data_IF_112714443660
#
_entry.id   IF_112714443660
#
_cell.length_a   1.000
_cell.length_b   1.000
_cell.length_c   1.000
_cell.angle_alpha   90.00
_cell.angle_beta   90.00
_cell.angle_gamma   90.00
#
_symmetry.space_group_name_H-M   'P 1'
#
loop_
_entity.id
_entity.type
_entity.pdbx_description
1 polymer ?
#
# COMPACT_ATOMS: atom_id res chain seq x y z
N UNK A 1 29.16 9.09 2.83
CA UNK A 1 28.67 8.41 4.16
C UNK A 1 27.64 8.42 4.13
N UNK A 2 26.49 7.58 3.82
CA UNK A 2 25.48 7.17 3.98
C UNK A 2 24.90 7.15 5.42
N UNK A 3 23.79 7.71 5.88
CA UNK A 3 23.95 7.35 7.51
C UNK A 3 22.29 5.25 7.11
N UNK A 4 23.48 4.70 7.21
CA UNK A 4 22.95 3.14 7.50
C UNK A 4 22.33 3.58 8.44
N UNK A 5 20.24 3.19 8.24
CA UNK A 5 19.66 2.95 9.48
C UNK A 5 19.83 1.55 9.76
N UNK A 6 19.74 1.51 11.42
CA UNK A 6 19.47 0.53 11.85
C UNK A 6 18.22 -0.58 11.95
N UNK A 7 17.55 0.17 11.50
CA UNK A 7 16.26 -0.38 11.37
C UNK A 7 15.34 -0.01 10.25
N UNK A 8 14.36 -0.84 9.04
CA UNK A 8 13.39 0.02 8.51
C UNK A 8 11.91 0.05 8.65
N UNK A 9 11.60 1.19 8.88
CA UNK A 9 10.14 1.78 9.19
C UNK A 9 9.11 0.68 8.63
N UNK A 10 8.12 0.30 9.16
CA UNK A 10 7.24 -0.26 8.48
C UNK A 10 6.56 0.62 7.41
N UNK A 11 6.05 1.94 7.64
CA UNK A 11 5.57 2.44 6.46
C UNK A 11 6.30 2.48 5.64
N UNK A 12 7.51 2.95 5.60
CA UNK A 12 8.66 2.48 4.35
C UNK A 12 8.94 1.63 3.93
N UNK A 13 8.60 0.58 4.09
CA UNK A 13 8.56 -0.89 3.79
C UNK A 13 7.14 -0.92 2.85
N UNK A 14 6.27 -0.54 3.21
CA UNK A 14 4.94 -0.73 2.66
C UNK A 14 4.94 0.45 1.87
N UNK A 15 5.34 1.22 2.09
CA UNK A 15 5.56 2.29 0.77
C UNK A 15 6.01 1.78 -0.81
N UNK A 16 7.45 1.07 -0.45
CA UNK A 16 8.32 0.24 -1.04
C UNK A 16 8.02 -0.77 -1.85
N UNK A 17 7.14 -1.13 -1.14
CA UNK A 17 5.81 -2.59 -1.96
C UNK A 17 4.89 -2.05 -3.11
N UNK A 18 4.44 -0.65 -2.47
CA UNK A 18 3.51 -0.34 -3.39
C UNK A 18 3.81 0.47 -4.72
N UNK A 19 5.18 1.00 -4.65
CA UNK A 19 6.54 1.32 -5.28
C UNK A 19 6.25 0.49 -6.62
N UNK A 20 7.39 -0.70 -6.51
CA UNK A 20 7.57 -2.10 -6.61
C UNK A 20 6.27 -2.24 -7.67
N UNK A 21 4.60 -2.54 -7.32
CA UNK A 21 3.27 -2.82 -7.59
C UNK A 21 3.26 -2.11 -8.69
N UNK A 22 3.76 -0.35 -8.94
CA UNK A 22 3.20 0.61 -9.66
C UNK A 22 4.12 0.37 -11.00
N UNK A 23 5.34 0.30 -10.34
CA UNK A 23 6.73 -0.16 -11.08
C UNK A 23 6.20 -1.67 -12.42
N UNK A 24 5.98 -2.37 -11.70
CA UNK A 24 4.96 -3.89 -12.69
C UNK A 24 3.98 -3.28 -13.31
N UNK A 25 3.56 -1.95 -13.38
CA UNK A 25 2.09 -1.55 -13.90
C UNK A 25 2.81 -0.51 -15.00
N UNK A 26 3.62 0.06 -14.96
CA UNK A 26 4.77 1.04 -16.07
C UNK A 26 5.54 0.16 -16.73
N UNK A 27 5.59 -1.17 -16.77
CA UNK A 27 6.38 -1.85 -18.00
C UNK A 27 7.48 -2.11 -17.65
N UNK A 28 8.49 -2.92 -18.25
CA UNK A 28 9.66 -4.18 -18.32
C UNK A 28 10.33 -2.75 -17.89
N UNK A 29 10.89 -1.97 -19.27
CA UNK A 29 12.02 -1.07 -19.18
C UNK A 29 12.03 0.04 -18.17
N UNK A 30 10.58 0.22 -17.00
CA UNK A 30 10.69 1.36 -15.73
C UNK A 30 11.45 0.08 -14.95
N UNK A 31 10.34 -1.32 -14.75
CA UNK A 31 11.11 -2.15 -13.83
C UNK A 31 12.85 -2.62 -14.23
N UNK A 32 13.16 -2.71 -15.34
CA UNK A 32 14.34 -2.62 -15.25
C UNK A 32 15.23 -1.58 -14.26
N UNK A 33 15.11 -0.38 -15.08
CA UNK A 33 15.67 0.82 -14.61
C UNK A 33 15.78 0.91 -13.38
N UNK A 34 14.52 0.66 -12.72
CA UNK A 34 13.99 1.27 -11.11
C UNK A 34 14.02 -0.11 -10.32
N UNK A 35 14.36 -0.92 -10.58
CA UNK A 35 14.45 -2.49 -9.78
C UNK A 35 15.47 -3.19 -9.93
N UNK A 36 15.37 -3.46 -11.13
CA UNK A 36 16.62 -5.06 -11.64
C UNK A 36 17.87 -4.27 -11.58
N UNK A 37 18.63 -3.18 -12.35
CA UNK A 37 19.40 -2.62 -12.51
C UNK A 37 20.38 -2.20 -10.85
N UNK A 38 19.59 -1.39 -10.09
CA UNK A 38 19.98 -1.12 -8.70
C UNK A 38 20.33 -2.21 -7.79
N UNK A 39 19.42 -3.42 -8.05
CA UNK A 39 19.63 -4.58 -6.81
C UNK A 39 21.33 -5.21 -7.91
N UNK A 40 20.90 -5.24 -9.35
CA UNK A 40 22.58 -5.96 -10.47
C UNK A 40 23.60 -5.05 -9.71
N UNK A 41 23.76 -3.70 -9.52
CA UNK A 41 24.57 -2.92 -8.95
C UNK A 41 25.24 -3.01 -7.67
N UNK A 42 24.13 -2.79 -6.89
CA UNK A 42 24.52 -3.39 -5.55
C UNK A 42 25.29 -4.86 -5.22
N UNK A 43 25.37 -5.89 -6.08
CA UNK A 43 25.79 -6.69 -6.03
C UNK A 43 25.15 -7.69 -5.21
N UNK A 44 23.88 -7.89 -5.83
CA UNK A 44 22.73 -8.63 -5.21
C UNK A 44 22.57 -10.04 -6.33
N UNK A 45 23.24 -10.01 -6.93
CA UNK A 45 23.40 -10.94 -8.14
C UNK A 45 24.40 -12.12 -7.77
N UNK A 46 23.92 -13.52 -7.54
CA UNK A 46 25.08 -14.65 -6.86
C UNK A 46 24.77 -15.17 -8.78
N UNK A 47 26.32 -16.38 -8.32
CA UNK A 47 26.67 -17.34 -9.20
C UNK A 47 25.50 -18.00 -9.44
N UNK A 48 25.07 -18.66 -10.61
CA UNK A 48 23.91 -19.46 -11.06
C UNK A 48 24.10 -21.38 -10.56
N UNK A 49 25.29 -20.98 -10.20
CA UNK A 49 25.96 -22.61 -9.69
C UNK A 49 24.79 -23.32 -8.58
N UNK A 50 24.65 -22.46 -7.68
CA UNK A 50 23.70 -22.28 -6.41
C UNK A 50 22.25 -22.68 -6.46
N UNK A 51 21.94 -22.67 -7.37
CA UNK A 51 20.54 -22.07 -7.57
C UNK A 51 19.79 -23.26 -8.12
N UNK A 52 19.30 -24.01 -6.67
CA UNK A 52 18.68 -25.33 -7.30
C UNK A 52 16.92 -25.15 -6.76
N UNK A 53 16.60 -24.35 -6.22
CA UNK A 53 15.19 -24.06 -6.63
C UNK A 53 14.50 -23.07 -6.72
N UNK A 54 13.47 -22.84 -7.33
CA UNK A 54 12.88 -21.84 -7.74
C UNK A 54 12.16 -20.87 -6.90
N UNK A 55 12.02 -19.70 -7.21
CA UNK A 55 11.66 -18.13 -6.07
C UNK A 55 10.50 -18.54 -5.61
N UNK A 56 9.28 -19.38 -6.01
CA UNK A 56 8.04 -20.18 -5.11
C UNK A 56 8.21 -20.91 -4.06
N UNK A 57 9.31 -22.31 -4.29
CA UNK A 57 9.70 -23.05 -3.40
C UNK A 57 10.40 -22.80 -2.45
N UNK A 58 11.45 -21.27 -2.74
CA UNK A 58 12.14 -20.53 -1.17
C UNK A 58 11.10 -19.73 -0.47
N UNK A 59 9.83 -18.82 -1.29
CA UNK A 59 9.08 -18.25 -0.40
C UNK A 59 8.25 -18.89 0.67
N UNK A 60 8.28 -20.41 0.02
CA UNK A 60 7.29 -21.35 0.79
C UNK A 60 7.77 -21.87 1.92
N UNK A 61 9.22 -22.21 1.91
CA UNK A 61 9.88 -22.73 2.69
C UNK A 61 10.85 -21.47 4.03
N UNK A 62 10.79 -20.26 3.39
CA UNK A 62 10.47 -19.40 3.96
C UNK A 62 9.85 -18.92 5.10
N UNK A 63 8.40 -19.37 4.65
CA UNK A 63 7.01 -18.83 5.47
C UNK A 63 6.96 -20.19 6.46
N UNK A 64 7.05 -21.19 6.04
CA UNK A 64 7.84 -22.80 7.32
C UNK A 64 8.48 -22.24 7.97
N UNK A 65 9.74 -21.78 7.58
CA UNK A 65 11.11 -21.59 8.53
C UNK A 65 10.64 -20.60 9.21
N UNK A 66 10.02 -19.53 9.23
CA UNK A 66 9.24 -18.41 9.76
C UNK A 66 8.80 -18.76 11.15
N UNK A 67 8.13 -20.18 11.28
CA UNK A 67 7.53 -20.17 12.08
C UNK A 67 7.90 -21.23 13.12
N UNK A 68 8.98 -21.36 12.68
CA UNK A 68 10.48 -21.99 14.53
C UNK A 68 11.22 -21.54 14.24
N UNK A 69 11.39 -20.67 15.45
CA UNK A 69 11.81 -19.94 16.65
C UNK A 69 13.60 -19.91 16.20
N UNK A 70 14.19 -21.63 15.52
CA UNK A 70 15.40 -22.36 15.30
C UNK A 70 15.76 -21.45 14.08
N UNK A 71 15.05 -21.28 13.31
CA UNK A 71 15.45 -20.56 12.04
C UNK A 71 15.12 -18.97 11.82
N UNK A 72 14.91 -18.40 12.66
CA UNK A 72 14.82 -17.06 12.68
C UNK A 72 15.71 -15.96 12.38
N UNK A 73 16.70 -16.55 12.89
CA UNK A 73 18.27 -15.94 12.32
C UNK A 73 18.62 -15.96 11.46
N UNK A 74 17.92 -17.01 10.42
CA UNK A 74 18.56 -16.84 8.95
C UNK A 74 17.81 -16.52 8.18
N UNK A 75 16.60 -16.43 8.35
CA UNK A 75 15.32 -15.78 7.57
C UNK A 75 16.05 -14.65 6.52
N UNK A 76 16.87 -13.64 7.42
CA UNK A 76 17.18 -12.24 6.82
C UNK A 76 18.37 -12.88 5.33
N UNK A 77 19.12 -14.44 5.38
CA UNK A 77 19.81 -14.78 4.31
C UNK A 77 19.20 -15.44 3.74
N UNK A 78 17.87 -16.10 3.94
CA UNK A 78 16.98 -16.58 3.03
C UNK A 78 16.56 -15.74 2.19
N UNK A 79 15.89 -14.65 2.56
CA UNK A 79 15.41 -13.46 1.85
C UNK A 79 16.28 -12.97 0.90
N UNK A 80 17.49 -12.57 1.21
CA UNK A 80 18.60 -12.08 0.24
C UNK A 80 18.53 -13.60 -0.66
N UNK A 81 19.22 -14.80 -0.53
CA UNK A 81 19.25 -15.77 -1.44
C UNK A 81 18.01 -15.90 -2.10
N UNK A 82 16.30 -15.44 -1.72
CA UNK A 82 15.20 -15.66 -2.60
C UNK A 82 15.56 -14.43 -3.82
N UNK A 83 15.99 -13.09 -3.17
CA UNK A 83 16.24 -12.15 -4.13
C UNK A 83 16.81 -12.31 -5.56
N UNK A 84 18.13 -12.75 -5.18
CA UNK A 84 19.32 -13.29 -6.34
C UNK A 84 18.53 -14.42 -7.06
N UNK A 85 17.85 -15.25 -6.50
CA UNK A 85 16.88 -16.18 -7.17
C UNK A 85 15.87 -15.54 -8.35
N UNK A 86 15.21 -14.40 -7.89
CA UNK A 86 14.38 -13.70 -8.65
C UNK A 86 14.81 -12.82 -9.85
N UNK A 87 16.17 -12.15 -9.29
CA UNK A 87 16.78 -11.62 -10.53
C UNK A 87 17.45 -12.33 -11.51
N UNK A 88 17.58 -14.03 -11.17
CA UNK A 88 18.35 -14.81 -12.43
C UNK A 88 16.69 -15.31 -13.00
N UNK A 89 15.19 -15.82 -12.57
CA UNK A 89 14.14 -16.59 -12.77
C UNK A 89 13.47 -15.62 -14.01
N UNK A 90 13.37 -13.91 -13.44
CA UNK A 90 13.01 -12.98 -14.06
C UNK A 90 11.88 -11.87 -13.39
N UNK A 91 12.04 -10.98 -13.90
CA UNK A 91 11.10 -9.83 -13.27
C UNK A 91 9.68 -9.87 -12.93
N UNK A 92 8.99 -10.65 -12.93
CA UNK A 92 7.85 -11.13 -12.31
C UNK A 92 8.80 -11.72 -10.90
N UNK A 93 9.46 -12.90 -10.69
CA UNK A 93 9.71 -13.58 -9.72
C UNK A 93 10.75 -12.28 -8.63
N UNK A 94 11.62 -11.52 -9.68
CA UNK A 94 12.13 -10.35 -8.84
C UNK A 94 11.26 -9.45 -8.07
N UNK A 95 9.72 -9.07 -8.57
CA UNK A 95 9.34 -8.14 -7.76
C UNK A 95 8.52 -8.60 -7.11
N UNK A 96 8.05 -10.31 -6.82
CA UNK A 96 7.20 -11.12 -5.62
C UNK A 96 8.72 -10.91 -4.77
N UNK A 97 9.71 -11.31 -5.17
CA UNK A 97 11.07 -11.26 -3.92
C UNK A 97 11.22 -10.18 -3.09
N UNK A 98 11.02 -9.34 -3.77
CA UNK A 98 11.42 -8.06 -3.16
C UNK A 98 10.31 -7.58 -2.38
N UNK A 99 9.22 -7.73 -2.72
CA UNK A 99 7.58 -7.83 -1.78
C UNK A 99 7.53 -8.13 -0.62
N UNK A 100 7.55 -10.04 -0.98
CA UNK A 100 7.99 -10.78 -0.16
C UNK A 100 8.64 -10.72 1.03
N UNK A 101 10.30 -10.33 0.97
CA UNK A 101 11.22 -9.45 1.75
C UNK A 101 10.62 -8.26 2.73
N UNK A 102 10.02 -6.97 2.16
CA UNK A 102 8.92 -6.06 2.13
C UNK A 102 8.50 -6.34 3.34
N UNK A 103 7.24 -7.16 3.04
CA UNK A 103 6.31 -7.58 3.80
C UNK A 103 6.65 -8.66 5.28
N UNK A 104 8.17 -9.39 4.93
CA UNK A 104 8.39 -10.11 6.23
C UNK A 104 8.87 -8.76 7.08
N UNK A 105 9.18 -7.84 6.65
CA UNK A 105 9.94 -6.75 7.37
C UNK A 105 8.85 -6.09 7.82
N UNK A 106 7.95 -5.86 7.74
CA UNK A 106 6.85 -5.41 8.40
C UNK A 106 6.16 -6.19 9.74
N UNK A 107 6.32 -7.58 9.35
CA UNK A 107 5.88 -8.59 10.14
C UNK A 107 6.85 -9.10 11.33
N UNK A 108 7.72 -8.92 11.30
CA UNK A 108 9.27 -9.53 12.06
C UNK A 108 9.90 -8.63 12.22
N UNK A 109 10.09 -7.46 13.66
CA UNK A 109 11.03 -6.31 13.68
C UNK A 109 12.25 -6.97 13.59
N UNK A 110 13.09 -8.25 13.89
CA UNK A 110 14.45 -8.94 14.23
C UNK A 110 15.14 -8.72 12.53
N UNK A 111 14.01 -8.48 11.94
CA UNK A 111 14.18 -9.08 10.11
C UNK A 111 14.27 -7.42 9.63
N UNK A 112 13.00 -6.73 10.15
CA UNK A 112 13.82 -4.98 9.77
C UNK A 112 14.76 -4.50 10.29
N UNK A 113 15.60 -4.95 11.48
CA UNK A 113 16.93 -4.72 11.43
C UNK A 113 17.57 -5.32 11.38
N UNK A 114 17.67 -6.08 10.12
CA UNK A 114 19.36 -7.17 9.70
C UNK A 114 20.15 -6.48 9.12
N UNK A 115 21.09 -6.33 8.51
CA UNK A 115 22.02 -6.13 7.59
C UNK A 115 21.71 -6.21 6.41
N UNK A 116 21.10 -7.51 6.52
CA UNK A 116 20.09 -7.65 4.52
C UNK A 116 19.18 -6.96 4.56
N UNK A 117 18.21 -6.63 5.45
CA UNK A 117 16.95 -5.73 5.19
C UNK A 117 18.00 -3.77 5.11
N UNK A 118 18.80 -3.75 5.52
CA UNK A 118 19.58 -2.49 5.57
C UNK A 118 19.89 -2.42 4.13
N UNK A 119 20.49 -3.32 3.91
CA UNK A 119 21.50 -3.23 2.81
C UNK A 119 20.56 -3.18 1.26
N UNK A 120 19.40 -4.15 1.75
CA UNK A 120 18.28 -4.23 0.39
C UNK A 120 17.72 -2.89 0.08
N UNK A 121 17.43 -2.15 1.59
CA UNK A 121 16.84 -0.85 1.46
C UNK A 121 17.31 0.26 1.27
N UNK A 122 18.61 0.51 1.45
CA UNK A 122 19.73 1.10 0.44
C UNK A 122 19.90 0.83 -1.25
N UNK A 123 20.13 -0.39 -1.33
CA UNK A 123 20.09 -0.28 -3.01
C UNK A 123 18.68 0.05 -3.73
N UNK A 124 17.48 -0.18 -3.36
CA UNK A 124 16.59 0.04 -3.85
C UNK A 124 15.52 1.36 -3.00
N UNK A 125 15.47 2.04 -2.32
CA UNK A 125 14.86 3.08 -2.25
C UNK A 125 15.27 4.28 -2.37
N UNK A 126 16.49 4.74 -2.90
CA UNK A 126 16.55 6.16 -3.99
C UNK A 126 15.59 5.92 -5.23
N UNK A 127 16.50 4.82 -5.61
CA UNK A 127 15.39 4.59 -7.55
C UNK A 127 14.01 4.43 -7.48
N UNK A 128 13.80 3.20 -6.10
CA UNK A 128 11.94 3.48 -6.46
C UNK A 128 10.90 5.26 -5.89
N UNK A 129 11.71 5.79 -5.29
CA UNK A 129 11.55 7.42 -4.87
C UNK A 129 11.46 8.21 -6.31
N UNK A 130 12.62 8.01 -6.72
CA UNK A 130 13.24 8.59 -8.04
C UNK A 130 11.50 8.17 -9.10
N UNK A 131 11.29 6.91 -9.32
CA UNK A 131 9.95 6.49 -10.26
C UNK A 131 8.90 7.19 -9.37
N UNK A 132 8.80 7.17 -8.17
CA UNK A 132 7.43 7.56 -7.54
C UNK A 132 7.25 9.06 -7.70
N UNK A 133 8.38 9.94 -7.55
CA UNK A 133 8.39 11.50 -8.14
C UNK A 133 8.06 11.19 -9.48
N UNK A 134 8.67 10.44 -10.78
CA UNK A 134 8.46 11.00 -12.00
C UNK A 134 6.86 10.40 -12.45
N UNK A 135 6.43 9.36 -11.79
CA UNK A 135 5.07 8.85 -11.64
C UNK A 135 4.05 10.12 -11.31
N UNK A 136 4.27 10.49 -10.19
CA UNK A 136 3.20 11.17 -9.63
C UNK A 136 3.37 12.56 -10.23
N UNK A 137 4.72 13.77 -10.66
CA UNK A 137 4.50 14.69 -11.78
C UNK A 137 3.80 13.99 -13.35
N UNK A 138 3.98 12.55 -13.89
CA UNK A 138 3.36 12.47 -14.90
C UNK A 138 1.12 12.50 -14.87
N UNK A 139 0.97 11.68 -13.44
CA UNK A 139 -0.44 11.41 -13.17
C UNK A 139 -1.04 12.27 -13.06
N UNK A 140 -0.64 13.44 -12.67
CA UNK A 140 -1.58 15.31 -12.72
C UNK A 140 -2.19 15.30 -14.07
N UNK A 141 -1.46 15.03 -14.86
CA UNK A 141 -1.20 15.80 -16.44
C UNK A 141 -2.46 14.41 -16.74
N UNK A 142 -2.08 13.35 -16.61
CA UNK A 142 -3.07 12.20 -17.04
C UNK A 142 -4.47 11.90 -16.74
N UNK A 143 -4.55 12.03 -14.90
CA UNK A 143 -5.59 12.23 -14.47
C UNK A 143 -6.70 13.42 -14.59
N UNK A 144 -5.88 14.76 -15.80
CA UNK A 144 -6.63 15.70 -15.59
C UNK A 144 -7.05 15.80 -17.13
N UNK A 145 -6.45 14.95 -18.35
CA UNK A 145 -6.53 14.95 -19.32
C UNK A 145 -8.14 13.91 -19.37
N UNK A 146 -7.94 12.75 -18.11
CA UNK A 146 -8.69 11.88 -18.20
C UNK A 146 -10.16 12.21 -17.70
N UNK A 147 -10.45 13.35 -16.89
CA UNK A 147 -11.09 14.11 -15.98
C UNK A 147 -12.12 15.06 -17.40
N UNK A 148 -11.38 15.47 -18.06
CA UNK A 148 -12.01 16.37 -18.54
C UNK A 148 -12.26 15.63 -20.19
N UNK A 149 -11.87 14.37 -20.57
CA UNK A 149 -12.97 13.46 -21.55
C UNK A 149 -14.13 12.72 -20.93
N UNK A 150 -14.47 12.68 -19.86
CA UNK A 150 -15.42 11.73 -19.20
C UNK A 150 -16.53 12.39 -19.06
N UNK A 151 -17.87 11.50 -19.65
CA UNK A 151 -19.07 12.10 -19.53
C UNK A 151 -19.67 13.01 -18.26
N UNK A 152 -20.63 13.80 -18.69
CA UNK A 152 -21.36 14.25 -17.12
C UNK A 152 -22.14 13.57 -15.93
N UNK A 153 -22.44 11.94 -16.76
CA UNK A 153 -23.02 10.94 -16.32
C UNK A 153 -22.02 10.54 -15.13
N UNK A 154 -20.95 9.88 -15.76
CA UNK A 154 -19.88 9.29 -15.45
C UNK A 154 -19.12 10.09 -14.43
N UNK A 155 -19.24 11.03 -14.37
CA UNK A 155 -18.80 12.57 -13.61
C UNK A 155 -19.77 12.04 -12.01
N UNK A 156 -21.03 12.05 -12.37
CA UNK A 156 -21.82 11.82 -11.34
C UNK A 156 -22.30 10.90 -10.77
N UNK A 157 -21.61 9.49 -11.32
CA UNK A 157 -21.68 8.39 -11.11
C UNK A 157 -20.30 8.23 -10.08
N UNK A 158 -19.39 8.74 -10.31
CA UNK A 158 -18.26 8.57 -9.59
C UNK A 158 -18.50 9.56 -8.13
N UNK A 159 -19.75 10.65 -7.95
CA UNK A 159 -19.74 10.95 -6.61
C UNK A 159 -20.79 10.42 -6.15
N UNK A 160 -21.43 9.54 -6.81
CA UNK A 160 -23.00 8.43 -5.66
C UNK A 160 -21.85 7.97 -4.60
N UNK A 161 -22.34 7.74 -3.80
CA UNK A 161 -21.90 7.02 -2.54
C UNK A 161 -22.09 5.97 -2.65
N UNK A 162 -21.17 5.28 -2.74
CA UNK A 162 -21.85 3.49 -2.48
C UNK A 162 -22.80 2.83 -1.94
N UNK A 163 -24.05 2.94 -3.02
CA UNK A 163 -25.13 2.49 -3.06
C UNK A 163 -25.08 0.61 -2.53
N UNK A 164 -25.20 0.43 -1.19
CA UNK A 164 -25.71 -0.70 -0.79
C UNK A 164 -27.62 -0.20 -0.44
N UNK A 165 -28.42 -1.52 -0.48
CA UNK A 165 -29.63 -1.61 -0.18
C UNK A 165 -29.54 -1.16 1.73
N UNK A 166 -30.15 -0.46 1.95
CA UNK A 166 -30.73 0.21 3.76
C UNK A 166 -30.50 -0.57 5.22
N UNK A 167 -31.79 -1.73 4.87
CA UNK A 167 -32.02 -2.74 5.88
C UNK A 167 -30.46 -3.79 5.53
N UNK A 168 -30.28 -4.42 4.33
CA UNK A 168 -28.77 -5.74 4.45
C UNK A 168 -28.22 -4.66 4.68
N UNK A 169 -27.80 -3.38 4.73
CA UNK A 169 -26.33 -2.99 4.97
C UNK A 169 -26.12 -3.01 6.31
N UNK A 170 -27.04 -3.32 7.75
CA UNK A 170 -26.62 -2.62 8.88
C UNK A 170 -26.49 -4.30 9.26
N UNK A 171 -27.45 -5.24 8.94
CA UNK A 171 -26.45 -6.25 9.45
C UNK A 171 -25.52 -7.15 8.97
N UNK A 172 -24.96 -7.06 7.91
CA UNK A 172 -24.07 -6.78 6.50
C UNK A 172 -22.68 -6.21 7.36
N UNK A 173 -22.92 -5.12 8.23
CA UNK A 173 -21.66 -4.16 8.57
C UNK A 173 -21.52 -4.69 9.77
N UNK A 174 -22.60 -5.09 10.40
CA UNK A 174 -22.13 -5.80 11.87
C UNK A 174 -21.49 -7.34 11.86
N UNK A 175 -21.80 -7.90 10.77
CA UNK A 175 -21.62 -9.05 9.95
C UNK A 175 -19.59 -9.27 10.31
N UNK A 176 -19.55 -7.82 9.19
CA UNK A 176 -17.91 -7.77 8.76
C UNK A 176 -17.76 -7.17 9.83
N UNK A 177 -18.08 -6.40 10.92
CA UNK A 177 -17.60 -5.95 11.83
C UNK A 177 -17.19 -7.36 13.00
N UNK A 178 -18.12 -7.84 13.19
CA UNK A 178 -17.13 -8.76 13.98
C UNK A 178 -16.99 -10.30 13.67
N UNK A 179 -16.15 -9.97 12.07
CA UNK A 179 -15.71 -10.71 11.39
C UNK A 179 -14.26 -10.02 11.90
N UNK A 180 -14.42 -8.84 11.77
CA UNK A 180 -12.93 -7.82 11.91
C UNK A 180 -12.58 -8.59 13.02
N UNK A 181 -13.19 -7.79 14.28
CA UNK A 181 -13.00 -8.14 15.63
C UNK A 181 -12.29 -9.47 15.92
N UNK A 182 -13.13 -11.00 15.26
CA UNK A 182 -12.82 -11.94 15.50
C UNK A 182 -11.11 -12.14 14.88
N UNK A 183 -10.89 -11.94 13.73
CA UNK A 183 -9.83 -11.83 12.69
C UNK A 183 -8.86 -11.37 13.67
N UNK A 184 -8.84 -10.16 14.01
CA UNK A 184 -8.02 -8.89 15.34
C UNK A 184 -8.03 -9.41 16.17
N UNK A 185 -8.56 -10.40 17.43
CA UNK A 185 -8.34 -11.39 18.35
C UNK A 185 -7.75 -12.20 17.92
N UNK A 186 -7.47 -13.03 17.01
CA UNK A 186 -6.66 -14.28 16.44
C UNK A 186 -5.40 -13.64 16.16
N UNK A 187 -5.18 -12.59 15.20
CA UNK A 187 -3.73 -11.93 14.89
C UNK A 187 -3.02 -11.44 16.09
N UNK A 188 -3.72 -11.04 16.94
CA UNK A 188 -3.23 -10.69 18.27
C UNK A 188 -2.60 -11.74 19.16
N UNK A 189 -3.59 -12.53 19.42
CA UNK A 189 -3.24 -13.99 20.08
C UNK A 189 -1.86 -14.55 19.70
N UNK A 190 -1.51 -14.30 18.35
CA UNK A 190 -0.47 -14.83 17.36
C UNK A 190 1.07 -13.40 17.79
N UNK A 191 0.55 -12.68 18.28
CA UNK A 191 1.70 -11.16 18.08
C UNK A 191 1.45 -10.56 17.01
N UNK A 192 0.88 -11.15 15.73
CA UNK A 192 0.84 -10.41 14.42
C UNK A 192 0.32 -8.90 14.05
N UNK A 193 0.67 -8.31 14.80
CA UNK A 193 0.11 -6.92 14.71
C UNK A 193 0.35 -6.17 13.06
N UNK A 194 1.14 -6.70 12.20
CA UNK A 194 0.99 -6.29 10.63
C UNK A 194 -0.44 -7.16 10.28
N UNK A 195 -0.66 -7.86 10.58
CA UNK A 195 -2.26 -8.45 10.02
C UNK A 195 -3.11 -7.62 10.74
N UNK A 196 -3.13 -7.48 11.64
CA UNK A 196 -3.70 -6.39 12.37
C UNK A 196 -4.22 -4.97 12.01
N UNK A 197 -3.41 -4.48 11.61
CA UNK A 197 -3.01 -3.31 10.42
C UNK A 197 -3.53 -3.30 9.18
N UNK A 198 -3.23 -4.19 8.33
CA UNK A 198 -4.22 -4.92 6.93
C UNK A 198 -5.87 -5.08 6.80
N UNK A 199 -6.01 -5.90 8.39
CA UNK A 199 -7.68 -6.09 8.59
C UNK A 199 -7.95 -4.17 8.82
N UNK A 200 -7.56 -3.82 9.47
CA UNK A 200 -8.64 -2.67 10.24
C UNK A 200 -8.43 -1.25 8.95
N UNK A 201 -7.10 -1.48 8.30
CA UNK A 201 -6.72 -0.59 6.88
C UNK A 201 -8.21 -1.09 5.55
N UNK A 202 -8.22 -2.51 5.89
CA UNK A 202 -9.06 -3.45 4.47
C UNK A 202 -10.55 -2.16 5.03
N UNK A 203 -11.05 -2.53 6.89
CA UNK A 203 -12.05 -2.42 6.88
C UNK A 203 -12.65 -1.09 6.60
N UNK A 204 -11.42 0.02 7.06
CA UNK A 204 -11.80 1.70 7.11
C UNK A 204 -11.87 2.19 6.29
N UNK A 205 -10.71 1.91 4.92
CA UNK A 205 -11.14 2.32 3.55
C UNK A 205 -12.39 1.58 2.65
N UNK A 206 -12.94 0.38 2.75
CA UNK A 206 -13.84 -0.56 2.58
C UNK A 206 -15.29 0.96 2.89
N UNK A 207 -15.45 0.92 4.18
CA UNK A 207 -16.64 1.10 5.44
C UNK A 207 -16.65 2.40 5.52
N UNK A 208 -16.16 3.37 5.44
CA UNK A 208 -15.62 4.61 6.27
C UNK A 208 -16.97 5.62 6.13
N UNK A 209 -16.94 5.14 4.85
CA UNK A 209 -18.23 6.44 4.56
C UNK A 209 -19.51 5.82 4.57
N UNK A 210 -19.74 4.97 5.06
CA UNK A 210 -21.42 4.56 5.64
C UNK A 210 -21.86 4.98 6.53
N UNK A 211 -23.17 5.15 6.33
CA UNK A 211 -24.22 5.87 7.82
C UNK A 211 -23.78 5.07 9.01
N UNK A 212 -23.62 3.39 8.62
CA UNK A 212 -23.61 2.48 9.87
C UNK A 212 -22.42 1.99 9.97
N UNK A 213 -21.28 3.07 9.41
CA UNK A 213 -20.01 2.79 10.60
C UNK A 213 -19.96 2.84 11.64
N UNK A 214 -19.43 1.60 11.88
CA UNK A 214 -19.56 2.01 13.97
C UNK A 214 -18.09 2.44 14.03
N UNK A 215 -17.51 3.84 14.44
CA UNK A 215 -16.79 4.65 14.92
C UNK A 215 -16.46 4.36 16.40
N UNK A 216 -17.42 4.15 16.97
CA UNK A 216 -17.00 4.05 18.33
C UNK A 216 -15.96 2.44 18.70
N UNK A 217 -17.00 1.47 17.66
CA UNK A 217 -15.96 0.17 17.72
C UNK A 217 -14.51 0.05 17.50
N UNK A 218 -14.19 0.53 16.30
CA UNK A 218 -13.02 0.75 15.68
C UNK A 218 -12.01 1.53 16.65
N UNK A 219 -12.36 2.63 17.04
CA UNK A 219 -11.58 3.30 18.08
C UNK A 219 -11.50 2.37 19.21
N UNK A 220 -11.92 1.53 19.84
CA UNK A 220 -11.87 0.73 20.91
C UNK A 220 -10.97 0.03 20.63
N UNK A 221 -11.21 -0.76 19.27
CA UNK A 221 -9.99 -1.61 18.73
C UNK A 221 -8.68 -0.87 18.68
N UNK A 222 -8.94 0.21 18.48
CA UNK A 222 -7.20 1.18 17.68
C UNK A 222 -6.99 1.52 19.16
N UNK A 223 -7.54 1.80 20.25
CA UNK A 223 -7.08 2.27 21.72
C UNK A 223 -5.99 0.86 22.68
N UNK A 224 -6.84 -0.32 22.20
CA UNK A 224 -6.70 -1.52 22.68
C UNK A 224 -5.20 -2.19 21.85
N UNK A 225 -5.42 -1.97 20.98
CA UNK A 225 -3.62 -1.96 19.94
C UNK A 225 -2.83 -1.13 20.04
N UNK A 226 -2.88 0.14 20.16
CA UNK A 226 -2.27 1.23 20.18
C UNK A 226 -1.41 0.85 21.97
N UNK A 227 -2.46 0.38 23.14
CA UNK A 227 -1.60 0.18 24.10
C UNK A 227 -0.81 -1.41 24.05
N UNK A 228 -0.64 -1.98 22.98
CA UNK A 228 0.17 -3.29 22.95
C UNK A 228 1.37 -2.67 22.06
N UNK A 229 1.09 -1.79 21.15
CA UNK A 229 2.14 -1.00 20.27
C UNK A 229 2.27 0.53 20.08
N UNK A 230 3.16 1.05 21.05
CA UNK A 230 3.28 2.19 20.71
C UNK A 230 3.78 2.62 19.21
N UNK A 231 2.64 3.45 19.37
CA UNK A 231 2.58 4.59 17.66
C UNK A 231 1.87 3.43 17.03
N UNK A 232 0.99 2.23 16.98
CA UNK A 232 0.44 1.68 16.14
C UNK A 232 -0.79 2.81 15.48
N UNK A 233 -1.28 3.22 16.13
CA UNK A 233 -2.21 4.38 15.44
C UNK A 233 -1.48 4.76 14.11
N UNK A 234 -0.23 5.64 14.27
CA UNK A 234 -0.02 6.52 13.35
C UNK A 234 0.34 5.11 12.31
N UNK A 235 1.08 4.45 12.49
CA UNK A 235 1.14 3.34 11.87
C UNK A 235 0.31 3.30 10.45
N UNK A 236 -0.90 2.53 11.13
CA UNK A 236 -2.02 2.33 10.58
C UNK A 236 -2.63 3.46 9.71
N UNK A 237 -2.68 4.72 10.26
CA UNK A 237 -3.30 6.21 9.33
C UNK A 237 -1.86 6.30 8.43
N UNK A 238 -0.76 5.98 8.59
CA UNK A 238 0.41 6.00 7.33
C UNK A 238 0.09 4.74 6.70
N UNK A 239 0.00 3.76 6.85
CA UNK A 239 -0.46 2.78 5.93
C UNK A 239 -1.73 2.71 4.99
N UNK A 240 -2.69 3.50 6.05
CA UNK A 240 -3.85 3.76 4.86
C UNK A 240 -4.17 5.11 3.92
N UNK A 241 -2.92 6.03 3.99
CA UNK A 241 -2.52 6.94 3.27
C UNK A 241 -1.80 6.38 2.11
N UNK A 242 -1.00 5.71 2.36
CA UNK A 242 -0.35 4.78 1.33
C UNK A 242 -1.24 3.87 0.52
N UNK A 243 -2.00 2.81 1.23
CA UNK A 243 -3.42 2.36 0.14
C UNK A 243 -3.97 3.10 -0.31
N UNK A 244 -4.67 4.58 -0.35
CA UNK A 244 -5.50 5.45 -1.09
C UNK A 244 -4.67 5.87 -1.75
N UNK A 245 -3.20 6.63 -1.80
CA UNK A 245 -2.86 7.20 -2.42
C UNK A 245 -2.09 6.08 -3.94
N UNK A 246 -2.13 4.72 -3.15
CA UNK A 246 -2.03 3.58 -4.35
C UNK A 246 -2.98 3.18 -4.93
N UNK A 247 -3.72 3.16 -4.66
CA UNK A 247 -5.24 3.08 -5.60
C UNK A 247 -5.66 3.94 -6.34
N UNK A 248 -5.35 5.73 -6.09
CA UNK A 248 -5.58 6.81 -6.91
C UNK A 248 -4.83 6.84 -7.87
N UNK A 249 -3.30 6.63 -7.90
CA UNK A 249 -2.35 6.58 -8.60
C UNK A 249 -2.28 5.35 -9.65
N UNK A 250 -2.81 4.25 -9.38
CA UNK A 250 -3.35 2.78 -10.15
C UNK A 250 -4.31 3.31 -10.91
N UNK A 251 -5.54 3.92 -10.90
CA UNK A 251 -6.58 4.20 -10.93
C UNK A 251 -6.19 5.32 -11.96
N UNK A 252 -5.40 6.34 -12.25
CA UNK A 252 -4.66 7.32 -13.00
C UNK A 252 -4.36 6.33 -14.53
N UNK A 253 -3.46 5.80 -13.55
CA UNK A 253 -2.43 5.24 -14.57
C UNK A 253 -3.15 3.98 -15.83
N UNK A 254 -4.35 3.45 -14.30
CA UNK A 254 -5.20 2.06 -15.70
C UNK A 254 -6.38 3.17 -16.52
N UNK A 255 -6.18 4.61 -16.39
CA UNK A 255 -7.22 5.31 -17.34
C UNK A 255 -8.50 5.16 -16.40
N UNK A 256 -8.74 5.01 -15.46
CA UNK A 256 -9.94 4.82 -15.07
C UNK A 256 -10.24 5.81 -13.79
N UNK A 257 -10.50 7.02 -14.56
CA UNK A 257 -10.64 8.59 -13.69
C UNK A 257 -12.03 7.96 -12.67
N UNK A 258 -12.94 7.12 -12.45
CA UNK A 258 -13.99 6.99 -11.38
C UNK A 258 -13.27 6.77 -10.01
N UNK A 259 -12.28 5.53 -10.70
CA UNK A 259 -11.12 4.43 -9.23
C UNK A 259 -10.25 5.92 -8.70
N UNK A 260 -10.16 6.87 -9.14
CA UNK A 260 -8.92 7.76 -9.44
C UNK A 260 -10.21 8.90 -7.78
N UNK A 261 -11.15 9.47 -8.70
CA UNK A 261 -12.02 9.96 -7.76
C UNK A 261 -12.33 9.34 -6.41
N UNK A 262 -13.08 8.20 -6.36
CA UNK A 262 -13.21 7.55 -5.16
C UNK A 262 -12.20 7.32 -4.37
N UNK A 263 -11.13 7.44 -4.63
CA UNK A 263 -9.58 7.54 -3.73
C UNK A 263 -9.46 8.69 -3.42
N UNK A 264 -9.49 10.18 -4.43
CA UNK A 264 -9.43 11.08 -3.58
C UNK A 264 -10.46 11.63 -2.72
N UNK A 265 -11.89 11.23 -2.66
CA UNK A 265 -12.97 11.48 -2.22
C UNK A 265 -12.71 10.83 -0.53
N UNK A 266 -11.90 9.55 -0.50
CA UNK A 266 -11.74 8.67 0.81
C UNK A 266 -10.62 9.23 1.08
N UNK A 267 -9.50 10.00 0.72
CA UNK A 267 -8.45 10.48 1.78
C UNK A 267 -8.98 11.78 1.76
N UNK A 268 -9.79 12.36 1.51
CA UNK A 268 -9.99 13.84 2.01
C UNK A 268 -11.24 13.51 3.03
N UNK A 269 -11.82 12.56 2.94
CA UNK A 269 -13.19 12.01 4.02
C UNK A 269 -11.96 11.77 5.15
N UNK A 270 -11.15 10.45 5.07
CA UNK A 270 -10.49 9.90 6.41
C UNK A 270 -9.77 11.06 6.98
N UNK A 271 -8.87 12.08 6.32
CA UNK A 271 -7.78 13.10 6.71
C UNK A 271 -8.36 13.98 6.94
N UNK A 272 -9.78 14.59 6.65
CA UNK A 272 -10.05 15.69 7.14
C UNK A 272 -9.52 17.21 6.50
N UNK A 273 -8.66 17.15 5.48
CA UNK A 273 -7.75 17.86 5.28
C UNK A 273 -6.21 18.02 6.37
N UNK A 274 -6.03 17.02 6.88
CA UNK A 274 -4.63 17.64 7.69
C UNK A 274 -3.33 17.10 6.63
N UNK A 275 -2.79 18.68 7.31
CA UNK A 275 -1.34 18.88 6.01
C UNK A 275 -0.45 18.11 6.34
N UNK A 276 -0.51 16.97 8.00
CA UNK A 276 0.46 16.36 7.66
C UNK A 276 0.25 14.59 7.51
N UNK A 277 -0.72 14.47 6.75
CA UNK A 277 -0.77 12.92 6.59
C UNK A 277 -0.22 12.67 4.76
N UNK A 278 0.51 11.80 5.19
CA UNK A 278 1.53 11.23 3.81
C UNK A 278 0.31 11.21 2.62
N UNK A 279 1.27 12.17 1.39
CA UNK A 279 0.62 11.92 0.55
C UNK A 279 -0.57 13.30 0.07
N UNK A 280 -0.47 14.41 1.62
CA UNK A 280 -1.44 15.27 1.56
C UNK A 280 -1.20 16.59 0.33
N UNK A 281 -0.56 16.66 -0.17
CA UNK A 281 0.08 17.45 -0.79
C UNK A 281 -0.05 17.02 -2.36
N UNK A 282 0.42 15.99 -3.38
CA UNK A 282 -0.27 15.13 -4.45
C UNK A 282 -1.76 14.89 -4.02
N UNK A 283 -2.36 14.51 -3.26
CA UNK A 283 -3.90 14.05 -2.63
C UNK A 283 -4.31 15.03 -3.39
N UNK A 284 -4.41 16.38 -2.99
CA UNK A 284 -4.97 17.86 -2.73
C UNK A 284 -4.37 18.51 -3.87
N UNK A 285 -3.54 18.43 -4.47
CA UNK A 285 -2.88 19.03 -5.85
C UNK A 285 -4.18 18.11 -7.23
N UNK A 286 -4.70 17.17 -7.30
CA UNK A 286 -5.42 16.50 -8.21
C UNK A 286 -6.96 16.42 -7.61
N UNK A 287 -7.06 16.94 -6.38
CA UNK A 287 -8.58 17.42 -6.07
C UNK A 287 -8.65 18.52 -6.50
N UNK A 288 -7.88 19.43 -6.28
CA UNK A 288 -8.22 20.99 -6.80
C UNK A 288 -8.27 20.73 -8.56
N UNK A 289 -7.52 19.79 -8.90
CA UNK A 289 -7.92 19.75 -10.44
C UNK A 289 -9.29 19.19 -10.58
N UNK A 290 -9.96 18.36 -10.29
CA UNK A 290 -10.67 17.40 -9.96
C UNK A 290 -12.22 18.38 -10.10
N UNK A 291 -12.15 19.62 -8.61
CA UNK A 291 -13.04 20.63 -8.29
C UNK A 291 -12.95 21.60 -9.66
N UNK A 292 -11.68 22.24 -10.11
CA UNK A 292 -11.18 23.10 -11.17
C UNK A 292 -12.60 22.08 -12.86
N UNK A 293 -12.17 21.43 -12.79
CA UNK A 293 -13.11 20.86 -14.50
C UNK A 293 -14.60 20.54 -13.45
N UNK A 294 -14.88 20.19 -12.69
CA UNK A 294 -16.20 20.28 -12.25
C UNK A 294 -17.06 21.58 -11.98
N UNK A 295 -16.22 22.42 -11.85
CA UNK A 295 -17.05 24.33 -11.84
C UNK A 295 -16.95 24.39 -13.34
N UNK A 296 -16.18 24.41 -14.66
CA UNK A 296 -16.04 24.20 -15.87
C UNK A 296 -16.97 23.79 -16.06
N UNK A 297 -17.49 22.28 -15.81
CA UNK A 297 -18.54 21.82 -16.45
C UNK A 297 -19.41 22.12 -16.09
N UNK A 298 -19.88 23.10 -14.92
CA UNK A 298 -20.97 23.71 -14.59
C UNK A 298 -21.93 22.39 -13.81
N UNK A 299 -21.39 21.78 -13.27
CA UNK A 299 -21.62 20.31 -12.30
C UNK A 299 -21.74 20.57 -10.91
N UNK A 300 -21.64 21.88 -10.43
CA UNK A 300 -21.66 22.11 -8.96
C UNK A 300 -23.01 22.06 -8.97
N UNK A 301 -23.84 22.57 -9.35
CA UNK A 301 -25.42 22.54 -8.46
C UNK A 301 -26.26 20.98 -8.54
N UNK A 302 -25.27 20.29 -9.53
CA UNK A 302 -26.18 19.08 -9.51
C UNK A 302 -26.04 18.25 -8.70
N UNK A 303 -23.88 18.07 -8.34
CA UNK A 303 -23.64 17.27 -7.45
C UNK A 303 -23.91 18.02 -5.89
N UNK A 304 -24.43 18.89 -5.58
CA UNK A 304 -24.65 19.39 -4.16
C UNK A 304 -26.56 18.79 -4.12
N UNK A 305 -27.25 18.88 -5.09
CA UNK A 305 -28.47 18.34 -5.13
C UNK A 305 -28.35 16.77 -4.40
N UNK A 306 -27.43 15.69 -4.61
CA UNK A 306 -27.07 14.48 -4.18
C UNK A 306 -26.64 14.15 -3.35
N UNK A 307 -25.66 15.03 -2.82
CA UNK A 307 -25.07 14.78 -1.31
C UNK A 307 -26.33 15.39 -0.51
#
# INVERSE_FOLDING_TARGET
MTNKRAFIPPELAHELVKNIRLLALSGKKNFRQYLYDPLVYAGWERDKAHLAASTGKLMDKIQEDSADPAYQHAIALHCKRLISQGLTEGFSALGDSCIFFLDKMQEEPNLAASNEATDFVLAVEKSLKDFAKITSDTNEKKFEESIQSLSIEDMKSAFDPVRLDGTRKKVYLETELHTLYQQVLVATKSNNLAKCKKLLSRYIITYNESENYNKSEVETLLIALDKRENGFRQNLWDSLAIEIYYSVTRGIMEGNAKKAILGIRKYAYIFEGDPNAKFYYEIDALERKLYGIIQTKDLMKDLRKGM
#
